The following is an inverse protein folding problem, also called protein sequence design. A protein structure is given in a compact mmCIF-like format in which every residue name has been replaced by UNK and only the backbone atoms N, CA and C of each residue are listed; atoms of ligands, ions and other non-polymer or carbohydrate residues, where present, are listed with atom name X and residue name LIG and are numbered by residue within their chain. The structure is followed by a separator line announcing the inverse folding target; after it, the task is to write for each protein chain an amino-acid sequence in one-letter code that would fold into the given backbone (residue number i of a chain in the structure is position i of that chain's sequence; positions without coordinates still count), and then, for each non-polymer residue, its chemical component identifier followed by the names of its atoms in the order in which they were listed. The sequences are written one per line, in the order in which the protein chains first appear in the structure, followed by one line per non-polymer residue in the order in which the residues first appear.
data_IF_702949359635
#
_entry.id   IF_702949359635
#
_cell.length_a   1.000
_cell.length_b   1.000
_cell.length_c   1.000
_cell.angle_alpha   90.00
_cell.angle_beta   90.00
_cell.angle_gamma   90.00
#
_symmetry.space_group_name_H-M   'P 1'
#
loop_
_entity.id
_entity.type
_entity.pdbx_description
1 polymer ?
#
# COMPACT_ATOMS: atom_id res chain seq x y z
N UNK A 1 8.86 -6.89 12.08
CA UNK A 1 10.46 -7.57 12.40
C UNK A 1 10.83 -6.98 11.37
N UNK A 2 11.85 -6.49 11.04
CA UNK A 2 12.94 -6.48 9.81
C UNK A 2 13.46 -8.22 10.07
N UNK A 3 13.15 -8.29 8.54
CA UNK A 3 13.94 -10.06 8.55
C UNK A 3 15.48 -9.72 8.64
N UNK A 4 16.21 -10.53 9.62
CA UNK A 4 17.56 -10.75 10.28
C UNK A 4 18.19 -10.96 8.97
N UNK A 5 17.59 -12.21 7.74
CA UNK A 5 18.38 -12.53 6.92
C UNK A 5 18.66 -11.25 6.00
N UNK A 6 18.01 -10.40 5.63
CA UNK A 6 17.86 -8.70 4.82
C UNK A 6 18.82 -7.97 5.83
N UNK A 7 19.55 -7.15 4.64
CA UNK A 7 20.57 -6.51 5.33
C UNK A 7 19.78 -4.48 4.59
N UNK A 8 19.02 -4.21 5.65
CA UNK A 8 18.33 -2.86 5.27
C UNK A 8 19.58 -1.57 5.60
N UNK A 9 19.68 -0.53 4.98
CA UNK A 9 20.42 0.83 5.04
C UNK A 9 18.98 1.88 4.96
N UNK A 10 18.90 2.98 5.96
CA UNK A 10 18.06 4.31 6.16
C UNK A 10 18.49 5.24 5.89
N UNK A 11 18.06 6.39 5.31
CA UNK A 11 18.82 7.30 5.29
C UNK A 11 17.89 8.32 4.76
N UNK A 12 17.40 9.60 5.50
CA UNK A 12 16.04 10.77 5.78
C UNK A 12 17.14 11.36 4.91
N UNK A 13 16.10 12.27 3.93
CA UNK A 13 16.79 13.26 2.87
C UNK A 13 16.01 14.76 3.31
N UNK A 14 16.59 15.39 2.56
CA UNK A 14 16.08 16.61 3.46
C UNK A 14 14.89 17.12 3.34
N UNK A 15 14.18 16.61 2.07
CA UNK A 15 12.67 16.44 2.52
C UNK A 15 11.77 16.29 2.95
N UNK A 16 12.48 15.36 4.25
CA UNK A 16 11.73 14.31 5.12
C UNK A 16 11.05 13.34 4.23
N UNK A 17 11.65 12.76 3.03
CA UNK A 17 11.47 11.22 2.88
C UNK A 17 12.47 10.16 3.31
N UNK A 18 12.34 8.98 3.88
CA UNK A 18 13.74 7.99 3.69
C UNK A 18 13.98 7.44 2.77
N UNK A 19 15.05 7.01 1.87
CA UNK A 19 15.74 6.71 1.23
C UNK A 19 15.90 4.98 1.57
N UNK A 20 15.52 3.95 1.06
CA UNK A 20 15.93 2.74 1.99
C UNK A 20 16.61 2.00 0.92
N UNK A 21 18.16 1.36 1.41
CA UNK A 21 18.51 0.48 0.63
C UNK A 21 18.07 -0.79 1.23
N UNK A 22 17.86 -1.99 0.33
CA UNK A 22 17.74 -3.36 0.69
C UNK A 22 19.26 -4.31 0.20
N UNK A 23 19.53 -5.15 0.62
CA UNK A 23 20.57 -5.91 -0.15
C UNK A 23 20.57 -7.42 0.56
N UNK A 24 20.63 -8.65 -0.38
CA UNK A 24 20.89 -9.93 0.30
C UNK A 24 21.96 -10.61 -0.48
N UNK A 25 22.97 -10.68 -0.05
CA UNK A 25 23.95 -10.93 0.20
C UNK A 25 24.17 -12.40 -0.80
N UNK A 26 23.70 -13.30 -0.35
CA UNK A 26 23.47 -14.90 -0.86
C UNK A 26 23.15 -14.10 -2.26
N UNK A 27 21.85 -14.27 -2.69
CA UNK A 27 21.73 -14.02 -3.90
C UNK A 27 21.73 -12.60 -4.88
N UNK A 28 22.72 -12.12 -4.51
CA UNK A 28 23.36 -10.83 -5.19
C UNK A 28 22.15 -9.73 -5.55
N UNK A 29 20.85 -9.76 -5.02
CA UNK A 29 20.27 -8.64 -4.86
C UNK A 29 20.52 -7.35 -4.21
N UNK A 30 20.19 -6.25 -5.02
CA UNK A 30 20.24 -5.16 -4.01
C UNK A 30 19.36 -3.98 -4.66
N UNK A 31 18.84 -2.96 -3.95
CA UNK A 31 17.79 -2.72 -4.50
C UNK A 31 17.10 -1.11 -3.63
N UNK A 32 17.71 0.13 -4.31
CA UNK A 32 16.41 1.29 -3.96
C UNK A 32 15.30 1.16 -3.77
N UNK A 33 14.43 2.12 -2.52
CA UNK A 33 13.28 2.44 -2.54
C UNK A 33 13.16 3.50 -2.06
N UNK A 34 12.17 4.59 -1.85
CA UNK A 34 11.48 5.74 -0.98
C UNK A 34 10.59 5.34 -0.45
N UNK A 35 10.81 5.95 1.13
CA UNK A 35 9.09 5.68 1.27
C UNK A 35 9.13 7.56 2.05
N UNK A 36 7.84 7.57 1.78
CA UNK A 36 7.33 8.93 2.47
C UNK A 36 6.15 8.55 3.10
N UNK A 37 5.86 9.61 3.95
CA UNK A 37 4.42 9.84 4.75
C UNK A 37 3.58 11.02 4.88
N UNK A 38 2.37 11.16 5.44
CA UNK A 38 2.17 12.07 5.51
C UNK A 38 2.53 13.20 6.91
N UNK A 39 3.42 13.23 6.68
CA UNK A 39 4.67 14.29 7.31
C UNK A 39 5.90 14.39 7.01
N UNK A 40 7.01 14.80 7.99
CA UNK A 40 8.61 14.86 7.74
C UNK A 40 9.06 14.17 9.04
N UNK A 41 9.93 12.97 7.90
CA UNK A 41 10.46 12.42 8.99
C UNK A 41 11.86 13.04 9.67
N UNK A 42 12.28 13.13 10.51
CA UNK A 42 13.68 14.17 11.17
C UNK A 42 14.64 13.13 11.22
N UNK A 43 14.46 11.99 12.14
CA UNK A 43 15.52 10.73 12.75
C UNK A 43 14.90 9.73 12.75
N UNK A 44 16.15 8.39 12.39
CA UNK A 44 15.29 7.32 12.48
C UNK A 44 16.62 6.46 13.08
N UNK A 45 16.26 5.54 14.15
CA UNK A 45 17.14 4.83 15.07
C UNK A 45 16.61 3.16 15.25
N UNK A 46 17.18 2.56 15.28
CA UNK A 46 17.18 1.04 15.02
C UNK A 46 17.87 0.30 16.56
N UNK A 47 16.71 0.29 17.24
CA UNK A 47 17.16 -0.78 18.91
C UNK A 47 16.65 -2.13 18.39
N UNK A 48 17.86 -2.56 18.52
CA UNK A 48 17.61 -4.65 18.15
C UNK A 48 16.77 -5.02 17.27
N UNK A 49 15.43 -5.27 16.76
CA UNK A 49 15.02 -5.86 15.80
C UNK A 49 13.48 -4.79 15.57
N UNK A 50 13.92 -3.19 16.50
CA UNK A 50 12.64 -2.50 16.39
C UNK A 50 13.09 -1.01 15.67
N UNK A 51 12.43 -0.60 14.40
CA UNK A 51 12.89 0.47 14.00
C UNK A 51 11.97 1.84 14.44
N UNK A 52 12.52 3.31 14.65
CA UNK A 52 11.95 4.17 15.43
C UNK A 52 12.31 5.20 14.81
N UNK A 53 11.53 5.99 14.85
CA UNK A 53 11.30 7.16 13.57
C UNK A 53 10.59 8.59 14.64
N UNK A 54 11.57 9.76 14.56
CA UNK A 54 10.74 11.02 15.07
C UNK A 54 9.86 11.78 13.79
N UNK A 55 8.40 11.60 13.67
CA UNK A 55 8.01 12.55 12.68
C UNK A 55 7.55 14.01 12.75
N UNK A 56 7.67 14.94 12.06
CA UNK A 56 6.41 15.98 12.23
C UNK A 56 5.12 16.14 11.31
N UNK A 57 4.14 15.98 12.29
CA UNK A 57 3.07 15.84 11.86
C UNK A 57 2.31 16.76 11.88
N UNK A 58 0.94 17.11 10.87
CA UNK A 58 0.14 18.19 11.32
C UNK A 58 -1.29 17.17 11.69
N UNK A 59 -1.38 17.58 13.27
CA UNK A 59 -2.40 16.59 13.70
C UNK A 59 -3.82 17.01 12.84
N UNK A 60 -4.26 17.57 12.25
CA UNK A 60 -5.61 17.96 11.51
C UNK A 60 -5.54 19.70 11.68
N UNK A 61 -4.68 20.03 12.75
CA UNK A 61 -5.68 21.19 13.28
C UNK A 61 -4.66 22.42 13.11
N UNK A 62 -3.55 21.94 11.84
CA UNK A 62 -2.89 22.98 11.54
C UNK A 62 -1.32 23.27 12.15
N UNK A 63 -1.30 22.37 13.25
CA UNK A 63 -0.06 22.90 14.12
C UNK A 63 0.63 21.55 14.22
N UNK A 64 1.77 21.37 13.71
CA UNK A 64 2.78 20.70 13.19
C UNK A 64 3.70 20.37 14.81
N UNK A 65 3.41 18.87 14.92
CA UNK A 65 3.88 18.23 16.39
C UNK A 65 4.49 17.17 15.94
N UNK A 66 5.50 16.74 16.91
CA UNK A 66 6.81 15.52 16.66
C UNK A 66 5.68 14.48 17.57
N UNK A 67 6.08 13.40 16.65
CA UNK A 67 5.82 12.30 17.10
C UNK A 67 6.80 10.97 17.14
N UNK A 68 7.27 10.06 18.48
CA UNK A 68 8.21 9.30 18.49
C UNK A 68 7.19 7.83 18.03
N UNK A 69 7.79 7.32 16.88
CA UNK A 69 6.62 6.55 15.90
C UNK A 69 7.67 5.29 15.76
N UNK A 70 6.90 3.93 15.82
CA UNK A 70 7.77 2.35 15.53
C UNK A 70 7.11 1.88 13.87
N UNK A 71 7.60 1.18 13.54
CA UNK A 71 7.36 0.68 12.26
C UNK A 71 7.27 -0.48 12.89
N UNK A 72 6.00 -0.93 12.56
CA UNK A 72 5.08 -2.90 12.48
C UNK A 72 4.73 -3.20 11.11
N UNK A 73 5.01 -4.40 11.08
CA UNK A 73 4.77 -4.98 9.84
C UNK A 73 3.18 -5.89 9.88
N UNK A 74 3.01 -5.50 11.28
CA UNK A 74 0.99 -5.60 11.27
C UNK A 74 0.40 -4.52 11.54
N UNK A 75 0.72 -3.18 10.85
CA UNK A 75 -0.05 -1.95 10.72
C UNK A 75 -0.38 -1.52 9.40
N UNK A 76 -1.39 -1.85 9.05
CA UNK A 76 -1.78 -1.28 7.56
C UNK A 76 -1.75 -0.14 6.56
N UNK A 77 -1.31 0.84 7.27
CA UNK A 77 -1.37 2.31 7.48
C UNK A 77 -0.56 2.99 8.22
N UNK A 78 -0.09 4.11 7.60
CA UNK A 78 0.96 5.00 8.21
C UNK A 78 0.36 6.18 9.52
N UNK A 79 1.21 6.30 10.27
CA UNK A 79 0.34 6.39 11.69
C UNK A 79 -0.65 5.92 11.84
N UNK A 80 -0.66 4.64 12.24
CA UNK A 80 -1.56 3.73 12.20
C UNK A 80 -2.02 3.76 14.05
N UNK A 81 -3.02 2.95 14.71
CA UNK A 81 -3.09 2.45 15.81
C UNK A 81 -4.41 1.59 15.82
N UNK A 82 -4.64 0.45 16.95
CA UNK A 82 -5.84 0.20 16.88
C UNK A 82 -6.73 0.78 17.60
N UNK A 83 -7.89 1.08 17.47
CA UNK A 83 -8.60 1.75 18.22
C UNK A 83 -9.80 0.82 19.23
N UNK A 84 -10.02 0.90 20.28
CA UNK A 84 -11.44 0.17 20.46
C UNK A 84 -12.39 1.05 20.70
N UNK A 85 -13.60 0.22 20.26
CA UNK A 85 -15.23 0.71 20.21
C UNK A 85 -16.14 -0.16 20.18
N UNK A 86 -17.58 0.43 20.35
CA UNK A 86 -18.38 -0.45 20.67
C UNK A 86 -19.94 -0.05 19.29
N UNK A 87 -20.04 -1.33 19.39
CA UNK A 87 -20.98 -1.02 17.89
C UNK A 87 -20.33 -0.44 16.82
N UNK A 88 -19.14 -0.16 16.28
CA UNK A 88 -18.18 0.44 15.07
C UNK A 88 -18.76 1.90 15.51
N UNK A 89 -18.07 2.27 16.75
CA UNK A 89 -18.30 3.64 16.77
C UNK A 89 -16.34 3.52 17.51
N UNK A 90 -15.96 4.26 17.37
CA UNK A 90 -14.36 4.30 17.50
C UNK A 90 -13.96 5.72 18.01
N UNK A 91 -13.48 5.63 19.48
CA UNK A 91 -13.36 7.05 20.12
C UNK A 91 -12.20 6.62 20.81
N UNK A 92 -11.08 8.34 21.71
CA UNK A 92 -9.69 7.88 22.05
C UNK A 92 -8.77 8.55 20.94
N UNK A 93 -9.50 8.86 19.75
CA UNK A 93 -8.97 9.43 18.49
C UNK A 93 -8.33 10.85 18.68
N UNK A 94 -8.09 11.68 19.49
CA UNK A 94 -7.94 13.07 19.67
C UNK A 94 -5.76 12.88 20.22
N UNK A 95 -5.31 11.37 20.71
CA UNK A 95 -4.02 11.44 20.91
C UNK A 95 -3.24 11.33 20.00
N UNK A 96 -3.96 11.40 18.64
CA UNK A 96 -3.47 10.94 17.34
C UNK A 96 -3.48 11.83 16.75
N UNK A 97 -5.36 12.43 16.17
CA UNK A 97 -5.79 12.85 15.41
C UNK A 97 -6.86 13.92 15.87
N UNK A 98 -6.43 15.32 15.36
CA UNK A 98 -7.45 16.23 16.24
C UNK A 98 -8.85 16.07 15.26
N UNK A 99 -9.52 16.26 15.56
CA UNK A 99 -11.02 16.90 14.64
C UNK A 99 -10.89 17.59 13.79
N UNK A 100 -11.61 17.08 12.57
CA UNK A 100 -11.50 17.16 11.10
C UNK A 100 -10.18 16.64 10.29
N UNK A 101 -9.55 15.81 10.80
CA UNK A 101 -8.51 15.17 10.66
C UNK A 101 -9.00 13.76 10.05
N UNK A 102 -8.76 13.49 8.19
CA UNK A 102 -9.44 12.50 7.08
C UNK A 102 -8.81 11.41 7.69
N UNK A 103 -8.93 10.51 7.86
CA UNK A 103 -8.36 9.27 8.60
C UNK A 103 -9.41 7.93 7.66
N UNK A 104 -8.48 6.79 6.88
CA UNK A 104 -8.97 5.31 7.04
C UNK A 104 -9.37 4.88 7.79
N UNK A 105 -9.73 3.60 8.01
CA UNK A 105 -10.25 2.31 8.34
C UNK A 105 -10.33 1.31 8.28
N UNK A 106 -9.96 0.31 8.61
CA UNK A 106 -9.73 -1.16 8.29
C UNK A 106 -9.69 -2.11 9.97
N UNK A 107 -10.22 -3.31 9.24
CA UNK A 107 -10.49 -4.16 10.57
C UNK A 107 -9.47 -5.42 10.25
N UNK A 108 -8.71 -5.15 9.35
CA UNK A 108 -7.00 -6.08 8.63
C UNK A 108 -7.65 -6.97 7.67
N UNK A 109 -9.19 -7.13 7.36
CA UNK A 109 -9.71 -7.69 6.08
C UNK A 109 -10.76 -7.19 5.27
N UNK A 110 -10.91 -6.20 5.50
CA UNK A 110 -11.86 -5.00 5.33
C UNK A 110 -12.23 -3.32 5.14
N UNK A 111 -11.81 -3.24 4.11
CA UNK A 111 -11.70 -1.37 4.44
C UNK A 111 -13.27 -0.88 4.66
N UNK A 112 -13.25 -0.24 5.98
CA UNK A 112 -14.42 0.31 6.29
C UNK A 112 -14.35 1.68 5.31
N UNK A 113 -13.65 2.33 4.88
CA UNK A 113 -13.80 3.78 4.56
C UNK A 113 -13.00 4.56 5.03
N UNK A 114 -13.76 6.23 4.34
CA UNK A 114 -12.30 7.22 4.97
C UNK A 114 -13.16 7.61 5.78
N UNK A 115 -13.10 8.25 6.72
CA UNK A 115 -13.79 8.96 8.14
C UNK A 115 -13.15 10.37 8.71
N UNK A 116 -14.15 11.53 8.67
CA UNK A 116 -13.42 12.59 9.46
C UNK A 116 -13.69 12.31 10.53
N UNK A 117 -12.53 12.99 11.44
CA UNK A 117 -13.15 12.65 13.07
C UNK A 117 -13.44 14.06 13.32
N UNK A 118 -14.83 13.43 14.26
CA UNK A 118 -15.32 14.42 14.82
C UNK A 118 -15.58 14.03 16.20
N UNK A 119 -15.46 14.80 17.21
CA UNK A 119 -15.43 14.84 18.91
C UNK A 119 -14.48 13.99 19.24
N UNK A 120 -13.54 13.66 19.38
CA UNK A 120 -12.31 12.56 19.08
C UNK A 120 -12.78 11.29 18.43
N UNK A 121 -13.82 10.98 17.98
CA UNK A 121 -14.44 9.97 17.61
C UNK A 121 -14.80 9.62 15.58
N UNK A 122 -14.70 8.22 15.24
CA UNK A 122 -15.25 8.33 13.78
C UNK A 122 -16.22 6.82 13.87
N UNK A 123 -17.46 7.31 13.29
CA UNK A 123 -18.34 6.33 13.09
C UNK A 123 -18.74 5.58 12.21
N UNK A 124 -18.08 4.23 12.08
CA UNK A 124 -18.22 3.33 10.92
C UNK A 124 -19.34 1.89 10.69
N UNK A 125 -20.55 2.43 11.90
CA UNK A 125 -21.49 1.66 11.35
C UNK A 125 -22.25 1.59 10.97
N UNK A 126 -22.52 2.19 10.13
CA UNK A 126 -23.02 2.07 8.43
C UNK A 126 -22.48 1.38 7.40
N UNK A 127 -21.37 1.26 7.68
CA UNK A 127 -20.41 0.08 6.59
C UNK A 127 -20.33 -1.26 7.13
N UNK A 128 -20.54 -1.16 8.56
CA UNK A 128 -20.38 -2.61 8.94
C UNK A 128 -20.32 -2.39 10.45
N UNK A 129 -21.18 -3.59 11.17
CA UNK A 129 -22.06 -2.58 12.58
C UNK A 129 -20.99 -3.83 13.39
N UNK A 130 -21.00 -3.86 14.82
CA UNK A 130 -20.67 -4.77 15.27
C UNK A 130 -19.03 -5.09 15.84
N UNK A 131 -18.65 -4.29 14.99
CA UNK A 131 -16.75 -4.10 15.53
C UNK A 131 -16.75 -3.50 16.90
N UNK A 132 -15.74 -4.19 17.30
CA UNK A 132 -15.18 -3.41 18.64
C UNK A 132 -13.69 -3.01 18.78
N UNK A 133 -12.75 -3.32 17.38
CA UNK A 133 -12.00 -2.84 17.17
C UNK A 133 -11.40 -2.61 15.91
N UNK A 134 -10.85 -1.85 15.33
CA UNK A 134 -10.50 -1.22 14.03
C UNK A 134 -8.94 -0.77 14.00
N UNK A 135 -8.10 -0.71 13.21
CA UNK A 135 -7.32 0.06 12.77
C UNK A 135 -7.34 1.42 12.18
N UNK A 136 -6.91 2.68 12.39
CA UNK A 136 -7.05 3.74 11.97
C UNK A 136 -5.90 4.95 11.81
N UNK A 137 -5.53 4.90 10.85
CA UNK A 137 -4.53 5.86 10.49
C UNK A 137 -4.40 6.49 8.97
N UNK A 138 -3.52 6.97 8.62
CA UNK A 138 -3.32 7.91 7.31
C UNK A 138 -3.19 6.78 6.47
N UNK A 139 -3.62 6.99 5.35
CA UNK A 139 -3.37 6.32 4.31
C UNK A 139 -1.98 6.57 2.98
N UNK A 140 -1.37 5.45 2.87
CA UNK A 140 -0.63 5.81 1.77
C UNK A 140 -0.79 4.64 0.59
N UNK A 141 -0.40 5.19 -0.14
CA UNK A 141 -0.40 3.92 -1.61
C UNK A 141 0.45 3.57 -2.61
N UNK A 142 1.31 2.49 -1.98
CA UNK A 142 2.10 1.88 -2.32
C UNK A 142 2.31 1.70 -4.13
N UNK A 143 3.43 2.06 -4.84
CA UNK A 143 3.57 1.94 -5.93
C UNK A 143 4.43 1.52 -6.43
N UNK A 144 4.36 0.20 -7.40
CA UNK A 144 5.75 -0.54 -8.03
C UNK A 144 5.59 -0.11 -9.95
N UNK A 145 6.41 0.35 -10.35
CA UNK A 145 6.62 0.65 -11.46
C UNK A 145 7.50 0.30 -12.22
N UNK A 146 7.32 -0.61 -13.34
CA UNK A 146 8.55 -1.72 -13.74
C UNK A 146 9.23 -0.25 -14.40
N UNK A 147 10.53 -0.99 -15.05
CA UNK A 147 11.73 -0.82 -16.24
C UNK A 147 10.60 -0.65 -17.42
N UNK A 148 11.11 0.02 -18.30
CA UNK A 148 10.39 -0.53 -19.90
C UNK A 148 11.12 -1.60 -20.06
N UNK A 149 9.98 -2.60 -20.91
CA UNK A 149 10.08 -3.76 -21.11
C UNK A 149 10.26 -3.73 -22.55
N UNK A 150 11.68 -3.93 -23.05
CA UNK A 150 12.42 -3.98 -23.91
C UNK A 150 12.01 -5.60 -24.71
N UNK A 151 11.94 -5.67 -25.97
CA UNK A 151 12.06 -7.04 -26.05
C UNK A 151 13.42 -7.21 -27.48
N UNK A 152 14.31 -7.46 -27.83
CA UNK A 152 14.95 -7.79 -28.92
C UNK A 152 13.97 -9.37 -29.63
N UNK A 153 14.06 -8.84 -30.82
CA UNK A 153 13.49 -9.35 -31.84
C UNK A 153 14.58 -9.89 -33.35
N UNK A 154 14.19 -10.98 -33.79
CA UNK A 154 15.38 -11.50 -34.69
C UNK A 154 15.65 -10.26 -36.16
N UNK A 155 15.18 -9.35 -35.80
CA UNK A 155 15.11 -8.20 -37.05
C UNK A 155 16.28 -6.67 -36.32
N UNK A 156 16.12 -7.01 -34.52
CA UNK A 156 17.12 -6.33 -34.22
C UNK A 156 16.14 -5.72 -32.70
N UNK A 157 16.41 -4.72 -31.97
CA UNK A 157 15.84 -4.11 -30.69
C UNK A 157 14.68 -3.71 -31.32
N UNK A 158 13.59 -3.29 -30.70
CA UNK A 158 12.29 -2.54 -31.07
C UNK A 158 12.34 -1.43 -30.22
N UNK A 159 13.21 -1.07 -29.12
CA UNK A 159 13.42 0.38 -28.64
C UNK A 159 12.81 1.37 -29.71
N UNK A 160 11.65 2.05 -29.06
CA UNK A 160 11.18 3.31 -29.73
C UNK A 160 9.58 2.69 -30.36
N UNK A 161 9.42 1.32 -30.82
CA UNK A 161 8.09 1.25 -31.41
C UNK A 161 7.16 0.85 -30.65
N UNK A 162 6.05 1.36 -31.12
CA UNK A 162 4.49 1.36 -30.13
C UNK A 162 4.43 -0.41 -29.81
N UNK A 163 4.55 -0.83 -28.31
CA UNK A 163 4.37 -2.11 -27.79
C UNK A 163 2.77 -1.75 -26.84
N UNK A 164 2.21 -3.22 -27.43
CA UNK A 164 0.99 -3.63 -25.94
C UNK A 164 1.41 -4.38 -25.21
N UNK A 165 0.74 -4.10 -23.82
CA UNK A 165 1.29 -5.48 -22.94
C UNK A 165 -0.74 -5.43 -22.58
N UNK A 166 -0.81 -7.04 -23.24
CA UNK A 166 -2.06 -7.07 -23.28
C UNK A 166 -2.22 -7.65 -22.22
N UNK A 167 -1.70 -8.75 -21.35
CA UNK A 167 -1.98 -9.81 -19.76
C UNK A 167 -0.95 -9.58 -19.14
N UNK A 168 -0.65 -9.24 -18.21
CA UNK A 168 0.08 -9.44 -16.74
C UNK A 168 -0.56 -10.36 -15.49
N UNK A 169 0.55 -11.39 -16.00
CA UNK A 169 0.02 -12.59 -14.39
C UNK A 169 1.10 -11.77 -13.34
N UNK A 170 0.14 -11.81 -11.92
CA UNK A 170 0.76 -11.72 -11.13
C UNK A 170 0.61 -13.00 -9.78
N UNK A 171 2.05 -13.29 -9.20
CA UNK A 171 1.87 -14.74 -8.40
C UNK A 171 1.64 -13.79 -6.80
N UNK A 172 -0.05 -13.52 -6.70
CA UNK A 172 -0.06 -13.02 -5.01
C UNK A 172 0.11 -14.14 -3.66
N UNK A 173 0.13 -13.69 -2.60
CA UNK A 173 0.15 -14.37 -1.33
C UNK A 173 -0.46 -13.56 -0.54
N UNK A 174 -2.02 -14.27 0.01
CA UNK A 174 -2.49 -13.39 1.25
C UNK A 174 -3.06 -12.19 0.85
N UNK A 175 -3.22 -12.01 -0.61
CA UNK A 175 -3.86 -10.63 -0.84
C UNK A 175 -4.62 -10.18 -0.62
N UNK A 176 -5.59 -9.26 -0.62
CA UNK A 176 -6.92 -8.41 -0.40
C UNK A 176 -7.41 -7.70 -1.81
N UNK A 177 -6.18 -6.72 -1.90
CA UNK A 177 -6.75 -5.77 -2.85
C UNK A 177 -5.44 -5.61 -3.64
N UNK A 178 -5.01 -5.35 -4.92
CA UNK A 178 -4.10 -4.73 -5.71
C UNK A 178 -4.93 -3.95 -7.10
N UNK A 179 -4.28 -3.13 -7.78
CA UNK A 179 -4.35 -2.67 -9.14
C UNK A 179 -3.75 -2.77 -9.64
N UNK A 180 -3.50 -3.10 -10.97
CA UNK A 180 -2.62 -3.28 -12.34
C UNK A 180 -2.86 -1.79 -12.83
N UNK A 181 -2.00 -1.41 -13.76
CA UNK A 181 -2.30 -0.25 -14.57
C UNK A 181 -1.48 -0.69 -15.89
N UNK A 182 -1.85 -0.57 -17.11
CA UNK A 182 -1.22 -0.98 -18.35
C UNK A 182 -0.27 0.58 -18.83
N UNK A 183 0.23 0.07 -20.22
CA UNK A 183 1.77 0.83 -20.44
C UNK A 183 1.36 2.01 -20.82
N UNK A 184 0.32 2.75 -20.77
CA UNK A 184 0.05 3.94 -21.03
C UNK A 184 -0.38 4.70 -19.96
N UNK A 185 0.47 5.84 -19.39
CA UNK A 185 -0.24 6.60 -18.03
C UNK A 185 -1.89 7.18 -18.29
N UNK A 186 -2.26 7.12 -19.37
CA UNK A 186 -3.98 7.22 -19.58
C UNK A 186 -4.56 5.70 -19.75
N UNK A 187 -3.86 4.83 -19.70
CA UNK A 187 -4.55 3.57 -19.52
C UNK A 187 -5.53 2.99 -17.79
N UNK A 188 -6.86 2.91 -18.58
CA UNK A 188 -7.51 2.57 -16.86
C UNK A 188 -6.73 1.74 -16.21
N UNK A 189 -6.62 1.50 -14.87
CA UNK A 189 -6.24 0.64 -13.87
C UNK A 189 -7.20 -0.20 -14.06
N UNK A 190 -6.92 -1.78 -13.75
CA UNK A 190 -7.75 -3.07 -13.53
C UNK A 190 -7.70 -3.36 -12.07
N UNK A 191 -8.71 -2.90 -11.19
CA UNK A 191 -8.37 -3.89 -9.93
C UNK A 191 -8.65 -5.12 -9.61
N UNK A 192 -7.63 -5.65 -8.69
CA UNK A 192 -8.16 -7.22 -8.41
C UNK A 192 -9.92 -7.48 -7.95
N UNK A 193 -10.62 -7.60 -8.24
CA UNK A 193 -12.00 -7.90 -8.13
C UNK A 193 -12.03 -9.19 -8.37
N UNK A 194 -11.50 -9.72 -7.14
CA UNK A 194 -11.93 -11.65 -6.73
C UNK A 194 -12.98 -11.60 -6.23
N UNK A 195 -14.41 -12.05 -6.59
CA UNK A 195 -15.19 -12.63 -6.02
C UNK A 195 -14.90 -14.30 -5.90
N UNK A 196 -14.72 -14.53 -4.52
CA UNK A 196 -14.51 -15.91 -4.14
C UNK A 196 -15.95 -16.62 -3.46
N UNK A 197 -15.65 -17.89 -4.00
CA UNK A 197 -17.33 -17.82 -3.67
C UNK A 197 -17.48 -18.03 -2.21
N UNK A 198 -16.67 -17.47 -1.31
CA UNK A 198 -16.79 -17.27 0.13
C UNK A 198 -17.44 -16.06 0.26
N UNK A 199 -17.15 -14.84 -0.42
CA UNK A 199 -17.52 -13.90 -0.10
C UNK A 199 -18.76 -13.74 -0.05
N UNK A 200 -19.07 -13.01 1.04
CA UNK A 200 -20.90 -12.68 1.77
C UNK A 200 -20.98 -11.51 1.74
N UNK A 201 -22.03 -10.81 1.35
CA UNK A 201 -22.59 -9.52 1.49
C UNK A 201 -23.66 -10.02 2.61
N UNK A 202 -23.23 -9.02 3.73
CA UNK A 202 -23.86 -8.92 5.09
C UNK A 202 -23.74 -7.49 4.90
N UNK A 203 -25.35 -7.16 5.05
CA UNK A 203 -25.54 -5.54 5.15
C UNK A 203 -25.33 -4.71 3.98
N UNK A 204 -24.80 -4.71 2.68
CA UNK A 204 -24.55 -4.31 1.42
C UNK A 204 -22.78 -4.21 1.56
N UNK A 205 -22.83 -4.60 2.40
CA UNK A 205 -20.85 -4.74 2.76
C UNK A 205 -20.55 -5.95 2.01
N UNK A 206 -19.65 -6.41 1.17
CA UNK A 206 -18.76 -7.60 0.82
C UNK A 206 -17.35 -7.93 1.37
N UNK A 207 -17.69 -8.78 2.08
CA UNK A 207 -16.33 -9.97 2.74
C UNK A 207 -15.39 -9.93 1.64
N UNK A 208 -13.81 -9.38 1.91
CA UNK A 208 -13.04 -10.11 1.35
C UNK A 208 -12.52 -11.35 1.53
N UNK A 209 -12.02 -12.49 0.60
CA UNK A 209 -11.06 -12.92 1.21
C UNK A 209 -10.22 -12.91 0.51
N UNK A 210 -8.57 -13.30 1.29
CA UNK A 210 -7.46 -13.18 0.42
C UNK A 210 -7.23 -14.26 -0.69
N UNK A 211 -6.12 -13.74 -1.12
CA UNK A 211 -6.13 -14.54 -2.79
C UNK A 211 -4.63 -15.26 -2.32
N UNK A 212 -4.27 -16.06 -2.30
CA UNK A 212 -3.11 -16.97 -2.97
C UNK A 212 -2.97 -17.61 -4.45
N UNK A 213 -2.57 -17.23 -5.48
CA UNK A 213 -1.40 -17.56 -6.46
C UNK A 213 -1.66 -16.73 -7.47
N UNK A 214 -1.83 -17.49 -8.87
CA UNK A 214 -1.57 -16.62 -10.24
C UNK A 214 -2.78 -16.03 -10.70
N UNK A 215 -2.75 -14.43 -10.38
CA UNK A 215 -4.18 -13.46 -10.82
C UNK A 215 -3.42 -13.09 -12.17
N UNK A 216 -4.73 -13.23 -13.02
CA UNK A 216 -4.48 -12.59 -15.13
C UNK A 216 -5.07 -11.33 -15.03
N UNK A 217 -4.30 -9.94 -15.34
CA UNK A 217 -4.83 -9.03 -15.55
C UNK A 217 -4.76 -8.68 -17.19
N UNK A 218 -5.94 -8.21 -17.55
CA UNK A 218 -5.88 -8.20 -18.86
C UNK A 218 -5.57 -6.60 -19.25
N UNK A 219 -4.77 -6.08 -19.74
CA UNK A 219 -4.09 -4.86 -19.95
C UNK A 219 -4.81 -3.65 -21.55
N UNK A 220 -5.30 -2.76 -21.65
CA UNK A 220 -5.15 -1.87 -22.93
C UNK A 220 -4.29 -0.75 -22.94
N UNK A 221 -4.21 -0.60 -24.36
CA UNK A 221 -2.90 0.65 -24.96
C UNK A 221 -1.59 0.25 -25.44
N UNK A 222 -1.29 1.04 -26.34
CA UNK A 222 -0.39 1.10 -26.92
C UNK A 222 0.77 2.23 -26.02
N UNK A 223 2.79 1.76 -26.19
CA UNK A 223 3.38 2.81 -25.81
C UNK A 223 4.74 2.20 -26.19
N UNK A 224 5.20 3.25 -26.67
CA UNK A 224 6.62 3.46 -27.07
C UNK A 224 7.86 3.20 -26.00
N UNK A 225 7.28 3.30 -24.73
CA UNK A 225 7.77 2.87 -23.59
C UNK A 225 6.87 2.17 -22.13
N UNK A 226 6.66 0.74 -22.96
CA UNK A 226 5.63 0.02 -22.25
C UNK A 226 6.15 -0.36 -20.80
N UNK A 227 5.33 0.32 -19.89
CA UNK A 227 5.72 0.02 -18.07
C UNK A 227 4.34 -0.78 -18.01
N UNK A 228 4.25 -1.91 -16.45
CA UNK A 228 3.28 -1.96 -16.00
C UNK A 228 3.56 -1.69 -14.36
N UNK A 229 2.50 -0.67 -13.91
CA UNK A 229 2.04 0.16 -12.80
C UNK A 229 1.23 -0.71 -11.64
N UNK A 230 1.95 -1.24 -10.57
CA UNK A 230 0.81 -2.03 -9.73
C UNK A 230 0.76 -1.31 -8.62
N UNK A 231 0.05 -0.98 -7.87
CA UNK A 231 -0.45 -0.02 -6.98
C UNK A 231 -1.83 -0.79 -5.87
N UNK A 232 -1.94 -0.04 -4.75
CA UNK A 232 -2.90 -0.71 -4.35
C UNK A 232 -2.97 0.91 -3.16
N UNK A 233 -4.77 1.29 -3.65
CA UNK A 233 -5.26 2.45 -2.34
C UNK A 233 -6.35 2.05 -1.35
N UNK A 234 -6.17 0.99 -1.34
CA UNK A 234 -6.92 0.51 0.20
C UNK A 234 -5.82 -0.42 1.18
N UNK A 235 -5.86 0.07 2.87
CA UNK A 235 -5.31 -0.33 3.86
C UNK A 235 -5.22 -1.94 3.73
N UNK A 236 -5.00 -2.38 2.95
CA UNK A 236 -5.28 -4.33 3.29
C UNK A 236 -3.56 -4.99 2.66
N UNK A 237 -3.35 -5.95 3.04
CA UNK A 237 -2.24 -7.05 2.64
C UNK A 237 -2.48 -6.81 1.43
N UNK A 238 -1.27 -6.60 0.52
CA UNK A 238 -0.54 -6.96 -0.53
C UNK A 238 0.96 -7.62 -0.46
N UNK A 239 1.12 -8.81 -1.38
CA UNK A 239 1.96 -9.62 -1.12
C UNK A 239 2.29 -10.22 -2.76
N UNK A 240 3.16 -9.75 -2.97
CA UNK A 240 3.44 -10.18 -4.82
C UNK A 240 4.84 -10.62 -4.45
N UNK A 241 4.85 -12.30 -4.76
CA UNK A 241 5.83 -13.43 -4.99
C UNK A 241 6.42 -12.66 -6.35
N UNK A 242 5.77 -12.40 -7.60
CA UNK A 242 6.36 -12.26 -8.55
C UNK A 242 5.08 -12.05 -9.98
N UNK A 243 5.85 -11.74 -10.87
CA UNK A 243 4.97 -10.81 -12.10
C UNK A 243 5.41 -11.35 -13.34
N UNK A 244 4.51 -12.31 -14.47
CA UNK A 244 5.08 -12.63 -16.00
C UNK A 244 4.05 -11.19 -16.76
N UNK A 245 5.12 -10.93 -17.57
CA UNK A 245 3.98 -9.73 -18.71
C UNK A 245 4.33 -10.32 -19.96
N UNK A 246 3.32 -10.13 -20.37
CA UNK A 246 3.10 -10.95 -22.13
C UNK A 246 2.93 -9.43 -22.93
N UNK A 247 4.29 -9.30 -24.10
CA UNK A 247 4.06 -8.24 -24.65
C UNK A 247 3.88 -8.65 -26.26
N UNK A 248 2.77 -7.96 -26.79
CA UNK A 248 2.20 -8.21 -28.36
C UNK A 248 3.64 -6.74 -28.78
N UNK A 249 3.48 -7.06 -30.54
CA UNK A 249 3.98 -5.86 -31.42
C UNK A 249 3.03 -5.26 -32.36
#
# INVERSE_FOLDING_TARGET
ALNRSESYAFLINNDGTIAVFYSIRGDQKAGWTLWDTQGLWHSICAVHERLFVVCARDDGSGTTKLFLEEFQDDMPMDFCDTFSGSASVFGSLTSHFSNNAVVKATNGNDFLGTFTVSGGEIDASAVKSGLSQAFIGYSFSPTLKTLPIDATIQGGPLTGEPRQIPKVVLDLHSTLAVSVQGPSTTSTSRDLVIRNTTDTVTGGFMERSAVTGKEEFRLLGYSRDPRVIVSQSFPLDLQINGMIVEVAF
#
